data_IF_322992378591
#
_entry.id   IF_322992378591
#
_cell.length_a   1.000
_cell.length_b   1.000
_cell.length_c   1.000
_cell.angle_alpha   90.00
_cell.angle_beta   90.00
_cell.angle_gamma   90.00
#
_symmetry.space_group_name_H-M   'P 1'
#
loop_
_entity.id
_entity.type
_entity.pdbx_description
1 polymer ?
#
# COMPACT_ATOMS: atom_id res chain seq x y z
N UNK A 1 0.03 -1.18 24.46
CA UNK A 1 -1.21 -0.30 24.08
C UNK A 1 -1.04 0.42 22.95
N UNK A 2 -2.13 1.34 22.57
CA UNK A 2 -2.26 2.43 21.40
C UNK A 2 -2.78 3.67 22.64
N UNK A 3 -1.68 4.95 22.58
CA UNK A 3 -1.57 6.17 23.13
C UNK A 3 -2.34 6.88 22.18
N UNK A 4 -2.50 8.28 22.66
CA UNK A 4 -3.05 9.08 21.44
C UNK A 4 -2.54 10.40 21.65
N UNK A 5 -1.68 10.75 20.53
CA UNK A 5 -0.33 11.15 20.69
C UNK A 5 0.48 11.22 21.64
N UNK A 6 0.99 12.57 22.79
CA UNK A 6 1.63 12.29 23.95
C UNK A 6 1.18 11.95 25.04
N UNK A 7 -0.23 11.09 24.54
CA UNK A 7 -1.42 10.27 26.33
C UNK A 7 -1.97 9.90 25.95
N UNK A 8 -2.50 9.94 26.67
CA UNK A 8 -3.75 8.25 26.29
C UNK A 8 -5.09 9.05 26.59
N UNK A 9 -6.15 7.84 25.74
CA UNK A 9 -7.48 8.50 25.28
C UNK A 9 -8.01 9.08 26.84
N UNK A 10 -9.05 9.82 26.57
CA UNK A 10 -9.92 10.33 28.02
C UNK A 10 -11.40 10.96 27.51
N UNK A 11 -11.98 9.99 28.07
CA UNK A 11 -13.55 10.38 27.43
C UNK A 11 -14.13 11.57 28.19
N UNK A 12 -13.86 11.55 29.64
CA UNK A 12 -14.02 12.69 30.25
C UNK A 12 -13.49 14.19 30.07
N UNK A 13 -12.30 13.90 29.37
CA UNK A 13 -11.38 15.32 29.32
C UNK A 13 -11.67 15.62 27.49
N UNK A 14 -12.56 14.94 26.31
CA UNK A 14 -12.69 14.63 25.77
C UNK A 14 -11.46 14.80 24.68
N UNK A 15 -10.38 13.84 24.88
CA UNK A 15 -8.82 13.90 24.30
C UNK A 15 -9.18 12.21 23.79
N UNK A 16 -8.66 12.48 22.37
CA UNK A 16 -8.59 11.19 21.56
C UNK A 16 -10.13 10.99 20.67
N UNK A 17 -9.81 10.46 19.49
CA UNK A 17 -11.26 9.90 18.86
C UNK A 17 -11.50 8.54 19.31
N UNK A 18 -12.97 8.66 19.62
CA UNK A 18 -13.63 7.27 20.00
C UNK A 18 -14.41 6.74 18.40
N UNK A 19 -15.05 5.48 18.62
CA UNK A 19 -15.97 4.70 17.73
C UNK A 19 -16.89 5.66 17.03
N UNK A 20 -17.56 6.93 17.66
CA UNK A 20 -18.65 7.32 17.20
C UNK A 20 -18.17 8.68 16.38
N UNK A 21 -16.81 8.98 16.90
CA UNK A 21 -16.63 10.14 16.07
C UNK A 21 -15.81 9.72 14.62
N UNK A 22 -15.46 8.96 15.01
CA UNK A 22 -14.55 8.32 13.65
C UNK A 22 -15.26 8.39 11.93
N UNK A 23 -16.92 8.38 12.30
CA UNK A 23 -17.75 8.32 11.52
C UNK A 23 -17.99 9.87 10.94
N UNK A 24 -17.91 10.75 11.88
CA UNK A 24 -17.70 12.07 11.66
C UNK A 24 -16.88 12.59 11.48
N UNK A 25 -15.80 11.82 10.84
CA UNK A 25 -14.23 13.19 10.32
C UNK A 25 -14.47 13.08 8.85
N UNK A 26 -15.24 12.07 8.22
CA UNK A 26 -15.12 12.52 6.75
C UNK A 26 -13.96 11.22 6.13
N UNK A 27 -12.97 10.32 7.00
CA UNK A 27 -11.90 9.60 6.46
C UNK A 27 -12.52 8.53 6.66
N UNK A 28 -12.70 7.73 5.20
CA UNK A 28 -13.23 6.34 5.16
C UNK A 28 -12.36 5.38 5.89
N UNK A 29 -13.47 4.07 6.52
CA UNK A 29 -12.88 3.45 7.51
C UNK A 29 -11.84 2.78 7.27
N UNK A 30 -11.36 2.21 5.78
CA UNK A 30 -10.59 1.41 5.50
C UNK A 30 -8.75 2.28 5.52
N UNK A 31 -8.79 3.76 5.46
CA UNK A 31 -8.20 4.14 6.19
C UNK A 31 -7.92 4.27 7.63
N UNK A 32 -8.69 4.39 8.42
CA UNK A 32 -8.78 4.09 10.03
C UNK A 32 -7.97 2.75 9.71
N UNK A 33 -8.65 1.69 9.02
CA UNK A 33 -8.10 0.39 9.43
C UNK A 33 -6.55 0.13 8.93
N UNK A 34 -6.65 0.62 7.99
CA UNK A 34 -4.88 0.52 7.11
C UNK A 34 -3.58 1.26 8.53
N UNK A 35 -4.33 2.50 8.82
CA UNK A 35 -3.32 3.15 10.07
C UNK A 35 -3.24 2.58 10.97
N UNK A 36 -4.27 1.93 11.91
CA UNK A 36 -4.19 1.44 12.84
C UNK A 36 -3.45 0.00 13.13
N UNK A 37 -3.86 -0.76 11.76
CA UNK A 37 -2.57 -2.03 11.75
C UNK A 37 -1.20 -1.42 11.36
N UNK A 38 -1.08 -0.59 10.84
CA UNK A 38 0.34 0.14 10.55
C UNK A 38 0.87 -0.38 11.92
N UNK A 39 0.52 0.81 12.35
CA UNK A 39 0.87 1.30 13.77
C UNK A 39 0.76 0.57 15.02
N UNK A 40 0.10 -1.00 14.93
CA UNK A 40 -0.54 -1.49 15.47
C UNK A 40 0.23 -1.91 16.58
N UNK A 41 0.00 -1.80 18.25
CA UNK A 41 0.94 -2.20 19.24
C UNK A 41 1.50 -4.10 19.52
N UNK A 42 2.08 -4.32 18.72
CA UNK A 42 2.08 -5.99 19.13
C UNK A 42 3.28 -5.94 20.27
N UNK A 43 4.61 -5.58 20.26
CA UNK A 43 5.52 -5.84 21.16
C UNK A 43 5.87 -4.76 22.45
N UNK A 44 5.56 -3.67 21.74
CA UNK A 44 5.54 -2.17 22.44
C UNK A 44 4.02 -1.36 22.59
N UNK A 45 3.98 -0.20 23.19
CA UNK A 45 3.06 0.72 23.01
C UNK A 45 3.60 1.56 21.93
N UNK A 46 2.65 2.12 21.08
CA UNK A 46 2.43 2.76 20.32
C UNK A 46 1.83 3.82 20.37
N UNK A 47 1.48 4.93 19.44
CA UNK A 47 0.78 6.25 19.95
C UNK A 47 -0.12 6.63 18.42
N UNK A 48 -1.28 6.68 18.32
CA UNK A 48 -1.86 7.37 17.17
C UNK A 48 -1.42 8.75 17.13
N UNK A 49 -1.27 9.18 15.99
CA UNK A 49 -0.76 10.17 15.54
C UNK A 49 -1.67 10.74 14.59
N UNK A 50 -1.88 12.07 14.50
CA UNK A 50 -2.86 12.87 13.27
C UNK A 50 -1.78 13.42 11.81
N UNK A 51 -0.20 13.66 12.36
CA UNK A 51 0.36 14.07 11.49
C UNK A 51 1.27 12.91 10.89
N UNK A 52 1.08 11.28 11.42
CA UNK A 52 1.82 10.61 11.35
C UNK A 52 0.73 9.82 10.07
N UNK A 53 -0.67 9.30 10.39
CA UNK A 53 -1.72 9.33 9.71
C UNK A 53 -2.06 9.87 8.44
N UNK A 54 -1.63 11.07 7.86
CA UNK A 54 -2.15 12.03 6.98
C UNK A 54 -0.68 11.56 6.25
N UNK A 55 0.48 10.96 6.62
CA UNK A 55 2.19 11.16 6.41
C UNK A 55 2.09 9.29 5.60
N UNK A 56 1.66 8.86 6.60
CA UNK A 56 0.93 6.92 5.85
C UNK A 56 -0.24 7.82 4.96
N UNK A 57 -1.30 8.09 4.92
CA UNK A 57 -2.36 7.88 3.49
C UNK A 57 -1.35 8.01 2.40
N UNK A 58 -0.60 9.71 2.62
CA UNK A 58 0.11 9.77 1.54
C UNK A 58 1.38 9.05 0.78
N UNK A 59 2.44 8.53 2.00
CA UNK A 59 3.45 8.17 1.21
C UNK A 59 3.17 6.59 1.00
N UNK A 60 1.48 5.96 1.12
CA UNK A 60 2.09 4.62 1.64
C UNK A 60 0.46 3.98 0.63
N UNK A 61 -0.40 4.66 1.01
CA UNK A 61 -1.75 4.43 0.02
C UNK A 61 -1.53 5.38 -1.42
N UNK A 62 -1.39 6.54 -1.57
CA UNK A 62 -1.75 7.25 -2.22
C UNK A 62 -0.57 6.86 -3.54
N UNK A 63 0.82 7.83 -2.87
CA UNK A 63 1.93 7.47 -3.56
C UNK A 63 2.66 5.91 -3.74
N UNK A 64 2.17 4.66 -3.40
CA UNK A 64 3.00 3.61 -3.16
C UNK A 64 1.80 2.53 -4.21
N UNK A 65 0.85 2.20 -3.26
CA UNK A 65 -0.32 1.16 -2.98
C UNK A 65 -1.10 1.53 -4.56
N UNK A 66 -2.25 3.05 -4.01
CA UNK A 66 -2.86 3.62 -5.05
C UNK A 66 -1.99 4.04 -6.42
N UNK A 67 -0.99 4.28 -6.74
CA UNK A 67 -0.30 4.81 -7.75
C UNK A 67 -0.06 3.14 -8.23
N UNK A 68 0.56 2.31 -7.97
CA UNK A 68 0.95 1.35 -8.68
C UNK A 68 -0.72 0.25 -9.28
N UNK A 69 -1.60 0.32 -8.39
CA UNK A 69 -2.90 -0.47 -8.75
C UNK A 69 -3.76 0.55 -9.79
N UNK A 70 -2.92 2.34 -9.73
CA UNK A 70 -4.40 2.78 -10.76
C UNK A 70 -3.19 2.91 -12.16
N UNK A 71 -2.04 2.78 -12.12
CA UNK A 71 -0.95 3.26 -13.10
C UNK A 71 -1.41 1.68 -13.88
N UNK A 72 -1.15 0.11 -13.53
CA UNK A 72 -1.69 -0.84 -14.18
C UNK A 72 -3.03 -0.87 -14.75
N UNK A 73 -3.91 -0.47 -13.85
CA UNK A 73 -5.29 -0.78 -14.05
C UNK A 73 -5.75 0.37 -15.55
N UNK A 74 -5.37 1.62 -15.66
CA UNK A 74 -5.78 2.52 -16.04
C UNK A 74 -4.33 2.26 -17.31
N UNK A 75 -3.73 1.32 -17.37
CA UNK A 75 -2.71 0.99 -18.45
C UNK A 75 -3.51 -0.10 -19.35
N UNK A 76 -4.07 -0.94 -18.57
CA UNK A 76 -4.54 -1.98 -19.43
C UNK A 76 -5.86 -1.67 -20.11
N UNK A 77 -6.35 -0.72 -19.45
CA UNK A 77 -8.39 0.04 -19.68
C UNK A 77 -7.66 0.88 -20.90
N UNK A 78 -6.35 1.44 -21.00
CA UNK A 78 -6.60 2.55 -22.30
C UNK A 78 -5.65 1.93 -23.25
N UNK A 79 -4.70 1.12 -23.39
CA UNK A 79 -4.61 0.68 -24.33
C UNK A 79 -4.43 -0.96 -24.59
N UNK A 80 -5.19 -1.60 -24.18
CA UNK A 80 -5.13 -3.22 -24.48
C UNK A 80 -7.01 -3.16 -23.88
N UNK A 81 -7.90 -2.21 -23.81
CA UNK A 81 -9.61 -2.29 -23.68
C UNK A 81 -9.66 -2.69 -22.59
N UNK A 82 -8.79 -2.69 -21.58
CA UNK A 82 -9.05 -3.88 -20.01
C UNK A 82 -8.81 -5.06 -20.15
N UNK A 83 -8.24 -5.83 -20.93
CA UNK A 83 -8.03 -6.99 -21.06
C UNK A 83 -6.35 -7.06 -20.89
N UNK A 84 -6.71 -8.65 -20.11
CA UNK A 84 -4.84 -9.06 -19.93
C UNK A 84 -4.36 -9.23 -21.55
N UNK A 85 -3.08 -8.89 -21.72
CA UNK A 85 -2.42 -9.09 -22.87
C UNK A 85 -1.15 -10.84 -22.83
N UNK A 86 -1.62 -11.09 -23.76
CA UNK A 86 -0.46 -12.04 -24.03
C UNK A 86 1.12 -11.75 -23.82
N UNK A 87 1.93 -12.67 -22.50
CA UNK A 87 3.05 -12.18 -21.87
C UNK A 87 3.67 -13.26 -22.28
N UNK A 88 4.79 -12.66 -23.07
CA UNK A 88 6.59 -13.70 -23.24
C UNK A 88 7.00 -13.13 -22.05
N UNK A 89 7.30 -13.61 -21.35
CA UNK A 89 7.66 -13.27 -19.64
C UNK A 89 9.78 -13.36 -20.16
N UNK A 90 9.71 -11.96 -19.45
CA UNK A 90 11.72 -11.90 -19.63
C UNK A 90 12.21 -13.03 -17.99
N UNK A 91 13.70 -12.80 -18.38
CA UNK A 91 14.06 -13.09 -16.96
C UNK A 91 14.06 -11.49 -15.97
N UNK A 92 13.74 -10.44 -16.17
CA UNK A 92 13.77 -9.76 -15.44
C UNK A 92 11.94 -9.60 -15.06
N UNK A 93 10.88 -10.13 -15.28
CA UNK A 93 9.79 -10.72 -15.51
C UNK A 93 9.49 -11.15 -14.24
N UNK A 94 10.75 -12.91 -14.55
CA UNK A 94 10.75 -13.97 -13.23
C UNK A 94 11.21 -13.62 -11.95
N UNK A 95 12.41 -12.59 -12.33
CA UNK A 95 13.20 -11.92 -11.02
C UNK A 95 11.64 -11.26 -10.40
N UNK A 96 11.42 -10.43 -11.13
CA UNK A 96 10.30 -9.60 -10.38
C UNK A 96 8.74 -10.35 -9.66
N UNK A 97 8.43 -11.49 -10.45
CA UNK A 97 7.51 -12.49 -9.80
C UNK A 97 8.31 -13.15 -8.67
N UNK A 98 9.59 -13.72 -8.78
CA UNK A 98 10.61 -14.12 -8.01
C UNK A 98 10.35 -13.57 -6.20
N UNK A 99 10.98 -12.07 -6.16
CA UNK A 99 10.52 -10.86 -5.44
C UNK A 99 9.51 -11.25 -5.00
N UNK A 100 8.27 -11.20 -5.67
CA UNK A 100 6.67 -11.05 -5.15
C UNK A 100 6.96 -12.19 -4.41
N UNK A 101 6.51 -13.16 -5.11
CA UNK A 101 6.05 -14.31 -4.22
C UNK A 101 7.04 -14.83 -2.94
N UNK A 102 8.39 -13.86 -2.64
CA UNK A 102 8.95 -13.69 -1.40
C UNK A 102 8.33 -12.97 -0.20
N UNK A 103 7.71 -11.70 -1.14
CA UNK A 103 7.26 -10.77 0.13
C UNK A 103 5.25 -11.73 0.28
N UNK A 104 4.84 -12.58 -0.56
CA UNK A 104 3.77 -13.19 -0.55
C UNK A 104 3.69 -14.20 0.57
N UNK A 105 5.23 -14.78 0.46
CA UNK A 105 5.16 -15.74 1.21
C UNK A 105 5.43 -15.69 2.93
N UNK A 106 6.46 -14.35 2.88
CA UNK A 106 6.15 -13.30 3.88
C UNK A 106 4.72 -13.18 5.17
N UNK A 107 4.42 -12.46 3.64
CA UNK A 107 3.08 -12.26 4.53
C UNK A 107 2.13 -12.86 5.33
N UNK A 108 1.92 -14.61 4.70
CA UNK A 108 1.27 -15.59 5.16
C UNK A 108 2.25 -16.06 6.36
N UNK A 109 3.38 -16.04 6.55
CA UNK A 109 4.04 -16.42 7.71
C UNK A 109 3.58 -15.50 8.94
N UNK A 110 3.59 -13.82 8.41
CA UNK A 110 3.40 -13.22 9.19
C UNK A 110 2.39 -12.86 9.58
N UNK A 111 1.04 -13.15 9.08
CA UNK A 111 -0.74 -13.67 9.62
C UNK A 111 -1.00 -14.93 10.20
N UNK A 112 0.58 -16.19 9.79
CA UNK A 112 -0.43 -17.34 10.67
C UNK A 112 0.03 -17.01 12.22
N UNK A 113 1.46 -16.70 12.30
CA UNK A 113 1.92 -16.05 13.52
C UNK A 113 1.00 -14.69 13.91
N UNK A 114 0.12 -14.06 13.98
CA UNK A 114 -0.85 -12.83 14.14
C UNK A 114 0.48 -11.41 14.47
N UNK A 115 1.10 -11.64 13.23
CA UNK A 115 2.22 -10.47 13.14
C UNK A 115 1.66 -9.42 12.34
N UNK A 116 0.26 -8.71 12.08
CA UNK A 116 -0.64 -8.05 11.57
C UNK A 116 0.05 -7.05 10.68
N UNK A 117 1.21 -6.27 11.76
CA UNK A 117 1.87 -4.83 11.47
C UNK A 117 2.61 -5.08 10.24
N UNK A 118 3.30 -6.73 10.40
CA UNK A 118 4.49 -6.97 9.27
C UNK A 118 3.88 -7.55 7.93
N UNK A 119 2.56 -8.06 8.01
CA UNK A 119 1.53 -8.61 7.15
C UNK A 119 1.39 -6.89 6.17
N UNK A 120 0.87 -6.57 6.36
CA UNK A 120 0.52 -5.03 6.04
C UNK A 120 2.50 -4.34 5.09
N UNK A 121 2.96 -4.55 5.89
CA UNK A 121 4.63 -4.17 5.17
C UNK A 121 4.86 -4.85 3.86
N UNK A 122 4.47 -6.30 4.15
CA UNK A 122 4.51 -7.15 2.97
C UNK A 122 3.35 -7.08 1.49
N UNK A 123 2.85 -6.55 1.96
CA UNK A 123 1.78 -5.59 0.86
C UNK A 123 2.37 -4.30 -0.01
N UNK A 124 2.83 -3.89 0.82
CA UNK A 124 3.11 -2.39 0.92
C UNK A 124 4.76 -2.71 -0.12
N UNK A 125 5.51 -3.49 0.02
CA UNK A 125 6.76 -4.26 -0.37
C UNK A 125 6.05 -4.50 -1.75
N UNK A 126 5.20 -5.37 -2.14
CA UNK A 126 4.84 -5.64 -3.54
C UNK A 126 4.32 -4.66 -4.16
N UNK A 127 3.92 -3.59 -3.96
CA UNK A 127 3.61 -2.71 -4.61
C UNK A 127 4.73 -1.59 -5.08
N UNK A 128 5.48 -1.39 -4.26
CA UNK A 128 6.86 -0.70 -4.37
C UNK A 128 7.80 -1.79 -5.48
N UNK A 129 7.47 -2.65 -5.64
CA UNK A 129 8.23 -3.54 -6.38
C UNK A 129 7.49 -2.97 -7.80
N UNK A 130 6.50 -3.25 -7.94
CA UNK A 130 5.48 -3.32 -8.83
C UNK A 130 5.41 -1.59 -9.71
N UNK A 131 5.99 -0.29 -8.34
CA UNK A 131 6.07 1.09 -9.32
C UNK A 131 7.66 1.46 -9.43
N UNK A 132 8.37 0.01 -8.95
CA UNK A 132 9.46 0.33 -9.67
C UNK A 132 9.93 -0.47 -10.85
N UNK A 133 9.37 -1.96 -10.86
CA UNK A 133 9.16 -2.12 -11.89
C UNK A 133 8.80 -1.44 -13.07
N UNK A 134 6.95 -0.85 -13.30
CA UNK A 134 6.59 0.00 -14.13
C UNK A 134 7.35 1.31 -14.74
N UNK A 135 8.02 1.76 -13.68
CA UNK A 135 9.69 3.03 -14.30
C UNK A 135 10.50 2.53 -14.74
N UNK A 136 11.02 1.13 -14.38
CA UNK A 136 12.07 0.74 -15.38
C UNK A 136 11.56 0.73 -16.51
N UNK A 137 10.86 -0.12 -16.77
CA UNK A 137 10.45 -0.24 -18.22
C UNK A 137 9.61 0.80 -18.74
N UNK A 138 9.45 1.43 -18.32
CA UNK A 138 8.53 2.69 -19.31
C UNK A 138 7.43 2.23 -20.29
N UNK A 139 6.77 1.74 -20.25
CA UNK A 139 5.78 1.13 -21.17
C UNK A 139 4.93 1.76 -21.78
N UNK A 140 4.59 3.15 -20.93
CA UNK A 140 4.31 4.21 -22.10
C UNK A 140 4.94 5.13 -23.07
N UNK A 141 6.33 4.76 -23.44
CA UNK A 141 7.14 5.01 -23.98
C UNK A 141 7.21 3.90 -24.99
N UNK A 142 7.40 2.67 -24.67
CA UNK A 142 7.26 1.81 -25.45
C UNK A 142 5.87 1.36 -26.66
N UNK A 143 5.21 1.90 -26.00
CA UNK A 143 3.66 1.64 -26.77
C UNK A 143 4.08 3.12 -28.19
N UNK A 144 4.78 3.70 -28.00
CA UNK A 144 4.19 5.01 -29.03
C UNK A 144 5.16 4.56 -29.89
N UNK A 145 6.68 3.58 -30.04
CA UNK A 145 7.31 3.12 -31.26
C UNK A 145 8.17 4.16 -31.48
N UNK A 146 9.70 3.38 -31.68
CA UNK A 146 10.47 4.12 -32.13
C UNK A 146 10.32 5.38 -33.27
N UNK A 147 10.57 6.40 -33.39
CA UNK A 147 10.66 7.21 -34.31
C UNK A 147 11.41 6.58 -35.83
N UNK A 148 11.92 5.70 -35.99
CA UNK A 148 11.87 4.72 -36.83
C UNK A 148 11.70 4.34 -37.47
N UNK A 149 10.18 3.53 -36.55
CA UNK A 149 9.08 2.55 -37.26
C UNK A 149 7.82 3.56 -37.41
N UNK A 150 7.49 4.68 -38.03
CA UNK A 150 6.36 5.81 -38.46
C UNK A 150 6.81 5.86 -39.54
#
# INVERSE_FOLDING_TARGET
YLNYEDGKFSKSRGVGVFGTDAQSTGIPSDVWRFYLLYVRPESQDSSFSWNDLVTKNNSELLNNLGNFINRALVFAKNNFKGTVPAIKPTEEDFNLLALCTRELKGYVEALEKSKLRDGIRHILSISRLGNQYMQSNQPWVLLKGSDDEK
#
